data_IF_218290327431
#
_entry.id   IF_218290327431
#
_cell.length_a   1.000
_cell.length_b   1.000
_cell.length_c   1.000
_cell.angle_alpha   90.00
_cell.angle_beta   90.00
_cell.angle_gamma   90.00
#
_symmetry.space_group_name_H-M   'P 1'
#
loop_
_entity.id
_entity.type
_entity.pdbx_description
1 polymer ?
#
# COMPACT_ATOMS: atom_id res chain seq x y z
N UNK A 1 8.83 8.50 -10.34
CA UNK A 1 7.31 8.67 -10.24
C UNK A 1 6.75 7.82 -9.91
N UNK A 2 6.19 7.81 -7.79
CA UNK A 2 5.79 6.71 -7.65
C UNK A 2 4.62 6.00 -7.91
N UNK A 3 4.41 4.94 -8.95
CA UNK A 3 2.96 4.11 -9.12
C UNK A 3 2.36 3.28 -8.25
N UNK A 4 1.05 4.44 -7.55
CA UNK A 4 0.21 4.55 -6.74
C UNK A 4 -0.44 3.51 -6.98
N UNK A 5 -0.02 2.51 -5.44
CA UNK A 5 -1.01 1.49 -5.55
C UNK A 5 -2.17 1.52 -4.93
N UNK A 6 -3.01 1.93 -6.21
CA UNK A 6 -4.52 1.86 -5.46
C UNK A 6 -4.69 0.36 -4.59
N UNK A 7 -5.80 0.39 -3.82
CA UNK A 7 -6.31 -0.26 -2.64
C UNK A 7 -7.24 -1.56 -3.36
N UNK A 8 -6.81 -2.64 -4.04
CA UNK A 8 -7.63 -3.74 -4.16
C UNK A 8 -8.99 -3.79 -4.10
N UNK A 9 -9.64 -3.13 -2.61
CA UNK A 9 -11.23 -3.44 -2.86
C UNK A 9 -11.72 -1.71 -2.76
N UNK A 10 -11.10 -0.85 -2.44
CA UNK A 10 -12.11 0.10 -2.93
C UNK A 10 -11.41 0.91 -4.17
N UNK A 11 -10.69 0.65 -4.82
CA UNK A 11 -9.69 1.14 -5.65
C UNK A 11 -9.18 2.69 -5.46
N UNK A 12 -9.14 3.33 -4.06
CA UNK A 12 -8.67 4.69 -4.10
C UNK A 12 -7.13 4.39 -3.53
N UNK A 13 -6.71 5.49 -3.87
CA UNK A 13 -5.58 5.78 -3.78
C UNK A 13 -4.62 5.26 -2.43
N UNK A 14 -3.80 4.96 -2.35
CA UNK A 14 -3.35 4.27 -1.22
C UNK A 14 -2.36 5.72 -0.47
N UNK A 15 -1.97 6.28 0.50
CA UNK A 15 -1.01 7.66 0.79
C UNK A 15 0.28 6.42 1.68
N UNK A 16 1.50 7.12 1.39
CA UNK A 16 2.68 6.83 2.02
C UNK A 16 2.44 6.95 3.47
N UNK A 17 2.32 5.73 4.21
CA UNK A 17 2.22 5.74 5.60
C UNK A 17 3.43 6.16 6.58
N UNK A 18 4.75 5.21 5.79
CA UNK A 18 6.19 4.96 6.51
C UNK A 18 7.27 5.14 5.24
N UNK A 19 8.06 5.61 4.79
CA UNK A 19 8.89 5.92 3.96
C UNK A 19 10.42 5.46 4.77
N UNK A 20 11.12 4.50 4.42
CA UNK A 20 12.36 4.13 5.49
C UNK A 20 13.71 4.52 4.14
N UNK A 21 14.29 5.40 3.98
CA UNK A 21 15.05 5.98 3.22
C UNK A 21 16.35 5.04 3.26
N UNK A 22 16.81 4.34 2.46
CA UNK A 22 18.48 3.52 2.24
C UNK A 22 19.48 4.30 1.29
N UNK A 23 19.94 3.50 0.97
CA UNK A 23 21.42 4.06 0.25
C UNK A 23 21.12 3.91 -1.60
N UNK A 24 20.05 2.71 -1.64
CA UNK A 24 19.81 2.50 -3.13
C UNK A 24 18.29 2.91 -3.38
N UNK A 25 17.54 3.56 -2.64
CA UNK A 25 16.10 3.36 -2.87
C UNK A 25 15.49 3.88 -1.41
N UNK A 26 14.19 3.46 -1.53
CA UNK A 26 13.77 4.03 0.04
C UNK A 26 12.18 2.53 -0.08
N UNK A 27 12.77 1.77 1.04
CA UNK A 27 11.34 1.47 1.26
C UNK A 27 9.96 1.88 1.71
N UNK A 28 9.12 1.90 1.11
CA UNK A 28 8.23 2.74 1.07
C UNK A 28 6.60 2.12 0.90
N UNK A 29 5.71 2.56 2.67
CA UNK A 29 4.84 1.36 2.62
C UNK A 29 3.52 2.63 2.57
N UNK A 30 2.84 1.72 1.72
CA UNK A 30 1.39 1.83 1.39
C UNK A 30 0.15 2.06 2.43
N UNK A 31 -0.66 2.54 2.49
CA UNK A 31 -2.07 1.94 2.97
C UNK A 31 -3.03 2.94 2.78
N UNK A 32 -3.93 2.21 2.31
CA UNK A 32 -5.20 2.56 2.56
C UNK A 32 -6.00 3.62 3.41
N UNK A 33 -6.48 4.56 3.23
CA UNK A 33 -7.17 5.39 4.37
C UNK A 33 -8.62 4.32 4.77
N UNK A 34 -9.41 3.68 3.84
CA UNK A 34 -10.27 3.41 4.57
C UNK A 34 -10.38 2.00 5.17
N UNK A 35 -11.14 2.58 6.49
CA UNK A 35 -11.07 0.84 7.59
C UNK A 35 -11.81 -0.19 7.32
N UNK A 36 -12.93 0.12 6.49
CA UNK A 36 -13.70 -0.98 5.88
C UNK A 36 -13.00 -2.17 5.21
N UNK A 37 -11.97 -1.59 4.03
CA UNK A 37 -11.11 -2.46 3.83
C UNK A 37 -9.76 -3.33 4.46
N UNK A 38 -9.69 -2.85 5.87
CA UNK A 38 -8.75 -3.69 6.49
C UNK A 38 -9.02 -5.30 6.80
N UNK A 39 -10.13 -5.04 6.87
CA UNK A 39 -10.93 -6.50 7.44
C UNK A 39 -11.54 -7.34 5.75
N UNK A 40 -11.32 -6.39 5.26
CA UNK A 40 -12.40 -7.06 4.10
C UNK A 40 -11.55 -7.98 3.33
N UNK A 41 -12.38 -9.17 3.46
CA UNK A 41 -12.31 -10.97 2.92
C UNK A 41 -13.25 -10.97 1.47
N UNK A 42 -12.69 -11.39 0.63
CA UNK A 42 -13.69 -11.64 -0.59
C UNK A 42 -13.17 -13.24 -0.68
N UNK A 43 -13.76 -14.20 -1.19
CA UNK A 43 -13.99 -15.08 -1.87
C UNK A 43 -12.68 -16.31 -0.85
N UNK A 44 -13.13 -15.70 0.50
CA UNK A 44 -11.90 -16.34 1.24
C UNK A 44 -10.29 -16.10 1.26
N UNK A 45 -10.25 -14.69 0.26
CA UNK A 45 -8.54 -14.05 0.18
C UNK A 45 -8.21 -12.96 1.53
N UNK A 46 -8.07 -12.93 2.10
CA UNK A 46 -7.61 -11.24 3.05
C UNK A 46 -7.47 -10.87 1.91
N UNK A 47 -7.85 -9.29 1.75
CA UNK A 47 -7.15 -8.10 0.20
C UNK A 47 -6.27 -7.42 0.88
N UNK A 48 -4.89 -7.36 0.40
CA UNK A 48 -3.84 -6.63 1.19
C UNK A 48 -4.06 -4.92 1.61
N UNK A 49 -4.56 -4.38 2.36
CA UNK A 49 -4.72 -3.23 2.95
C UNK A 49 -3.79 -2.60 2.84
N UNK A 50 -2.62 -2.55 2.74
CA UNK A 50 -1.17 -2.30 3.29
C UNK A 50 0.09 -3.01 2.08
N UNK A 51 0.80 -2.32 1.36
CA UNK A 51 1.52 -3.01 0.80
C UNK A 51 2.83 -1.87 0.57
N UNK A 52 3.94 -2.98 1.03
CA UNK A 52 5.50 -2.60 0.98
C UNK A 52 5.95 -2.43 -0.06
N UNK A 53 6.90 -1.40 -0.85
CA UNK A 53 7.76 -1.41 -2.31
C UNK A 53 8.85 -0.94 -1.96
N UNK A 54 9.79 -1.27 -2.37
CA UNK A 54 11.21 -0.65 -2.96
C UNK A 54 11.15 0.20 -3.91
N UNK A 55 11.02 1.62 -3.53
CA UNK A 55 11.26 2.51 -4.59
C UNK A 55 12.85 2.81 -5.18
N UNK A 56 13.31 2.47 -5.80
CA UNK A 56 14.55 2.49 -6.68
C UNK A 56 14.80 4.13 -6.81
N UNK A 57 16.01 4.43 -6.91
CA UNK A 57 16.21 6.04 -6.65
C UNK A 57 16.17 6.94 -7.87
#
# INVERSE_FOLDING_TARGET
MAKGRNCQVCRQRMSVRSEQRQPMGSWVVHECHNPACRNWIDSGRRHRFSEKVFEDK
#
